data_IF_493696914676
#
_entry.id   IF_493696914676
#
_cell.length_a   1.000
_cell.length_b   1.000
_cell.length_c   1.000
_cell.angle_alpha   90.00
_cell.angle_beta   90.00
_cell.angle_gamma   90.00
#
_symmetry.space_group_name_H-M   'P 1'
#
loop_
_entity.id
_entity.type
_entity.pdbx_description
1 polymer ?
#
# COMPACT_ATOMS: atom_id res chain seq x y z
N UNK A 1 22.02 15.16 -16.33
CA UNK A 1 21.77 14.58 -15.60
C UNK A 1 22.86 13.12 -15.44
N UNK A 2 23.31 12.45 -14.70
CA UNK A 2 23.87 11.53 -14.86
C UNK A 2 23.36 9.88 -14.89
N UNK A 3 22.75 9.28 -15.90
CA UNK A 3 22.40 8.28 -15.87
C UNK A 3 22.50 7.05 -14.79
N UNK A 4 21.67 6.21 -14.56
CA UNK A 4 21.88 5.14 -13.39
C UNK A 4 22.71 3.63 -14.25
N UNK A 5 23.92 3.66 -13.38
CA UNK A 5 24.50 2.43 -14.07
C UNK A 5 23.84 1.36 -13.58
N UNK A 6 23.38 0.68 -14.20
CA UNK A 6 23.24 -0.62 -14.24
C UNK A 6 24.33 -2.00 -14.54
N UNK A 7 25.43 -1.44 -14.43
CA UNK A 7 26.06 -2.44 -14.47
C UNK A 7 26.85 -3.42 -13.07
N UNK A 8 25.77 -2.82 -11.94
CA UNK A 8 25.85 -3.74 -10.70
C UNK A 8 25.24 -5.00 -10.84
N UNK A 9 24.08 -4.94 -11.95
CA UNK A 9 23.32 -6.48 -12.11
C UNK A 9 23.91 -7.42 -12.94
N UNK A 10 25.15 -7.30 -13.50
CA UNK A 10 25.79 -8.16 -14.28
C UNK A 10 26.86 -9.21 -13.81
N UNK A 11 26.84 -9.00 -12.15
CA UNK A 11 28.07 -9.54 -11.37
C UNK A 11 27.17 -11.01 -10.59
N UNK A 12 25.78 -11.23 -11.15
CA UNK A 12 25.68 -12.54 -10.68
C UNK A 12 25.69 -13.80 -11.55
N UNK A 13 27.20 -13.69 -11.81
CA UNK A 13 27.70 -15.18 -12.41
C UNK A 13 28.33 -15.76 -11.41
N UNK A 14 27.69 -17.30 -11.70
CA UNK A 14 28.39 -18.53 -10.54
C UNK A 14 29.32 -18.75 -10.53
N UNK A 15 29.83 -18.29 -9.23
CA UNK A 15 31.20 -18.73 -8.58
C UNK A 15 30.94 -20.14 -8.14
N UNK A 16 31.46 -21.51 -9.53
CA UNK A 16 31.27 -22.64 -8.95
C UNK A 16 32.90 -22.73 -8.42
N UNK A 17 32.91 -23.39 -7.42
CA UNK A 17 34.01 -24.23 -6.71
C UNK A 17 35.54 -24.27 -7.11
N UNK A 18 36.57 -23.97 -6.11
CA UNK A 18 37.67 -24.59 -6.30
C UNK A 18 38.09 -25.30 -4.79
N UNK A 19 37.70 -26.37 -4.67
CA UNK A 19 38.44 -27.29 -3.76
C UNK A 19 39.83 -27.92 -4.03
N UNK A 20 40.35 -27.30 -2.79
CA UNK A 20 42.13 -27.90 -2.73
C UNK A 20 42.08 -28.70 -1.68
N UNK A 21 42.20 -30.04 -1.93
CA UNK A 21 42.53 -31.09 -1.23
C UNK A 21 43.71 -30.82 -0.08
N UNK A 22 44.13 -31.34 0.97
CA UNK A 22 44.05 -32.69 1.07
C UNK A 22 44.43 -32.86 2.94
N UNK A 23 43.83 -33.52 3.59
CA UNK A 23 44.23 -34.90 4.60
C UNK A 23 43.43 -35.43 4.87
N UNK A 24 44.20 -36.68 5.18
CA UNK A 24 44.10 -38.01 5.52
C UNK A 24 43.19 -38.46 6.52
N UNK A 25 42.42 -39.02 6.56
CA UNK A 25 41.30 -39.80 8.11
C UNK A 25 40.54 -41.10 7.64
N UNK A 26 40.95 -42.15 7.06
CA UNK A 26 39.98 -43.34 7.45
C UNK A 26 38.94 -43.26 8.27
N UNK A 27 37.79 -43.56 7.30
CA UNK A 27 37.25 -44.69 8.08
C UNK A 27 36.03 -45.04 7.48
N UNK A 28 35.35 -46.17 7.30
CA UNK A 28 33.95 -47.09 6.72
C UNK A 28 32.50 -46.54 6.19
N UNK A 29 32.68 -46.79 5.13
CA UNK A 29 31.40 -47.34 4.00
C UNK A 29 30.18 -47.21 4.51
N UNK A 30 29.71 -46.35 4.47
CA UNK A 30 27.75 -45.64 4.04
C UNK A 30 27.79 -45.08 2.89
N UNK A 31 27.16 -45.52 1.88
CA UNK A 31 26.97 -45.37 0.02
C UNK A 31 25.74 -44.51 1.35
N UNK A 32 26.15 -43.12 1.41
CA UNK A 32 24.81 -41.97 0.78
C UNK A 32 24.88 -41.72 -0.69
N UNK A 33 24.40 -41.85 -1.30
CA UNK A 33 24.12 -41.46 -2.40
C UNK A 33 23.51 -39.51 -2.51
N UNK A 34 24.43 -39.06 -2.59
CA UNK A 34 24.46 -37.33 -2.41
C UNK A 34 24.45 -36.93 -4.03
N UNK A 35 22.72 -37.54 -4.29
CA UNK A 35 22.84 -36.43 -5.37
C UNK A 35 22.20 -35.25 -5.51
N UNK A 36 23.56 -34.46 -6.13
CA UNK A 36 22.82 -32.77 -6.17
C UNK A 36 21.68 -32.84 -6.51
N UNK A 37 21.25 -31.85 -5.49
CA UNK A 37 19.91 -31.19 -5.94
C UNK A 37 19.98 -30.19 -6.74
N UNK A 38 19.83 -30.40 -8.14
CA UNK A 38 19.76 -29.38 -8.64
C UNK A 38 18.18 -28.06 -8.41
N UNK A 39 18.27 -27.10 -8.72
CA UNK A 39 16.41 -26.86 -8.82
C UNK A 39 16.03 -27.14 -9.82
N UNK A 40 14.97 -28.22 -9.43
CA UNK A 40 13.99 -28.71 -10.82
C UNK A 40 12.66 -27.52 -10.58
N UNK A 41 13.28 -27.03 -11.58
CA UNK A 41 11.51 -26.02 -12.01
C UNK A 41 10.58 -26.77 -12.54
N UNK A 42 9.54 -27.30 -11.84
CA UNK A 42 8.27 -27.64 -12.34
C UNK A 42 7.16 -26.70 -13.05
N UNK A 43 7.49 -26.83 -14.27
CA UNK A 43 6.36 -26.47 -15.21
C UNK A 43 5.04 -26.62 -14.56
N UNK A 44 4.46 -25.43 -13.99
CA UNK A 44 2.94 -25.97 -13.39
C UNK A 44 1.99 -26.11 -14.66
N UNK A 45 1.46 -27.42 -15.24
CA UNK A 45 0.56 -28.00 -15.53
C UNK A 45 -0.84 -27.17 -15.61
N UNK A 46 -1.12 -26.28 -15.88
CA UNK A 46 -2.57 -25.20 -15.87
C UNK A 46 -2.70 -24.76 -16.81
N UNK A 47 -4.14 -25.22 -17.36
CA UNK A 47 -4.66 -24.04 -18.42
C UNK A 47 -4.00 -23.01 -18.73
N UNK A 48 -3.21 -22.34 -19.36
CA UNK A 48 -2.45 -21.56 -20.51
C UNK A 48 -3.44 -20.35 -20.53
N UNK A 49 -4.48 -20.89 -20.47
CA UNK A 49 -5.80 -19.29 -20.77
C UNK A 49 -6.97 -19.68 -20.30
N UNK A 50 -7.82 -19.54 -19.53
CA UNK A 50 -9.17 -19.37 -19.15
C UNK A 50 -10.33 -18.32 -19.76
N UNK A 51 -10.95 -18.19 -20.53
CA UNK A 51 -11.68 -17.73 -21.51
C UNK A 51 -13.31 -17.71 -21.18
N UNK A 52 -13.92 -16.68 -20.39
CA UNK A 52 -15.11 -16.41 -20.30
C UNK A 52 -15.83 -15.60 -21.21
N UNK A 53 -16.95 -16.75 -22.27
CA UNK A 53 -17.41 -15.84 -23.43
C UNK A 53 -18.73 -16.23 -22.92
N UNK A 54 -19.95 -15.42 -23.58
CA UNK A 54 -21.49 -15.70 -23.41
C UNK A 54 -21.72 -17.56 -23.92
N UNK A 55 -20.91 -18.22 -24.47
CA UNK A 55 -20.92 -19.66 -24.50
C UNK A 55 -20.46 -20.76 -23.28
N UNK A 56 -19.93 -20.10 -22.45
CA UNK A 56 -19.28 -20.80 -21.36
C UNK A 56 -18.26 -20.45 -21.21
N UNK A 57 -17.68 -21.01 -19.76
CA UNK A 57 -15.74 -21.57 -19.97
C UNK A 57 -15.14 -22.07 -20.93
N UNK A 58 -14.07 -21.01 -21.66
CA UNK A 58 -13.27 -21.97 -22.46
C UNK A 58 -11.83 -22.35 -22.04
N UNK A 59 -11.39 -23.66 -21.83
CA UNK A 59 -9.94 -23.97 -21.47
C UNK A 59 -9.24 -24.13 -22.27
N UNK A 60 -8.32 -23.35 -22.68
CA UNK A 60 -7.33 -23.44 -23.93
C UNK A 60 -6.32 -24.11 -23.04
N UNK A 61 -5.45 -25.66 -23.55
CA UNK A 61 -4.46 -26.25 -23.24
C UNK A 61 -3.02 -25.46 -23.50
N UNK A 62 -3.41 -25.04 -25.22
CA UNK A 62 -2.00 -24.86 -25.77
C UNK A 62 -1.26 -23.76 -25.45
N UNK A 63 -0.41 -23.53 -25.27
CA UNK A 63 0.63 -22.53 -25.08
C UNK A 63 0.47 -21.29 -26.12
N UNK A 64 0.45 -20.43 -26.06
CA UNK A 64 0.19 -19.11 -26.91
C UNK A 64 1.13 -19.44 -27.85
N UNK A 65 1.05 -19.20 -28.92
CA UNK A 65 2.03 -19.10 -29.98
C UNK A 65 2.48 -17.55 -30.02
N UNK A 66 3.92 -17.25 -29.21
CA UNK A 66 4.01 -15.83 -30.12
C UNK A 66 4.13 -15.30 -31.16
N UNK A 67 3.40 -14.50 -31.53
CA UNK A 67 3.23 -14.03 -33.31
C UNK A 67 4.14 -12.91 -33.46
N UNK A 68 5.36 -12.19 -32.65
CA UNK A 68 6.41 -11.28 -32.76
C UNK A 68 7.18 -12.37 -31.68
N UNK A 69 8.24 -12.89 -31.61
CA UNK A 69 9.78 -12.66 -31.60
C UNK A 69 10.49 -12.47 -32.32
N UNK A 70 11.52 -11.21 -32.49
CA UNK A 70 12.12 -10.70 -33.11
C UNK A 70 13.45 -11.24 -33.13
N UNK A 71 13.28 -12.73 -32.73
CA UNK A 71 14.89 -13.27 -33.44
C UNK A 71 13.90 -14.37 -33.85
N UNK A 72 13.81 -13.90 -35.51
CA UNK A 72 14.14 -15.30 -36.44
C UNK A 72 15.67 -15.93 -36.41
N UNK A 73 15.14 -17.05 -35.86
CA UNK A 73 17.10 -18.05 -35.76
C UNK A 73 16.49 -18.86 -37.34
N UNK A 74 17.05 -18.04 -38.48
CA UNK A 74 17.15 -18.85 -39.47
C UNK A 74 17.82 -19.78 -39.34
N UNK A 75 17.30 -21.12 -39.75
CA UNK A 75 18.48 -22.28 -39.84
C UNK A 75 19.15 -22.30 -40.96
N UNK A 76 20.22 -21.80 -41.44
CA UNK A 76 21.42 -22.38 -42.48
C UNK A 76 22.45 -21.73 -42.16
N UNK A 77 23.48 -22.36 -42.77
CA UNK A 77 24.96 -22.32 -42.42
C UNK A 77 25.70 -21.06 -42.99
N UNK A 78 26.38 -20.49 -42.82
CA UNK A 78 26.76 -19.20 -43.56
C UNK A 78 27.52 -19.31 -44.34
N UNK A 79 27.29 -18.75 -45.80
CA UNK A 79 28.88 -18.74 -46.50
C UNK A 79 29.05 -17.54 -46.42
N UNK A 80 30.30 -17.24 -46.24
CA UNK A 80 31.60 -16.10 -46.10
C UNK A 80 31.04 -15.94 -47.41
N UNK A 81 30.48 -14.06 -47.80
CA UNK A 81 31.37 -13.27 -48.65
C UNK A 81 31.19 -11.62 -47.78
N UNK A 82 32.24 -11.12 -47.73
CA UNK A 82 32.62 -9.90 -47.54
C UNK A 82 31.73 -8.78 -48.13
N UNK A 83 31.02 -7.81 -47.70
CA UNK A 83 31.19 -6.25 -48.52
C UNK A 83 30.55 -5.42 -48.05
N UNK A 84 30.89 -4.31 -47.01
CA UNK A 84 30.25 -2.77 -47.25
C UNK A 84 28.98 -2.50 -46.80
N UNK A 85 29.65 -0.86 -45.93
CA UNK A 85 28.60 -0.05 -46.13
C UNK A 85 27.32 0.30 -45.31
N UNK A 86 27.95 0.69 -43.96
CA UNK A 86 27.12 2.02 -43.58
C UNK A 86 26.33 2.57 -43.64
N UNK A 87 25.41 2.82 -42.74
CA UNK A 87 24.31 3.65 -42.49
C UNK A 87 23.92 3.77 -41.16
N UNK A 88 24.19 5.01 -40.22
CA UNK A 88 23.66 5.49 -39.13
C UNK A 88 22.92 6.59 -39.26
N UNK A 89 21.96 6.55 -38.73
CA UNK A 89 20.43 6.89 -38.77
C UNK A 89 20.47 7.37 -36.89
N UNK A 90 20.75 8.53 -36.80
CA UNK A 90 20.52 9.34 -34.97
C UNK A 90 19.02 10.00 -35.72
N UNK A 91 18.15 9.82 -35.02
CA UNK A 91 16.85 10.75 -34.96
C UNK A 91 17.20 12.18 -33.77
N UNK A 92 16.86 13.07 -34.06
CA UNK A 92 17.02 14.45 -32.99
C UNK A 92 15.44 14.15 -32.40
N UNK A 93 16.03 14.74 -31.48
CA UNK A 93 14.73 15.13 -30.24
C UNK A 93 14.84 16.34 -30.36
N UNK A 94 13.59 17.22 -30.32
CA UNK A 94 13.18 18.92 -30.55
C UNK A 94 13.06 19.15 -28.99
N UNK A 95 13.82 20.12 -28.50
CA UNK A 95 13.60 21.09 -27.18
C UNK A 95 12.81 22.00 -27.77
N UNK A 96 11.52 22.15 -27.11
CA UNK A 96 10.70 23.58 -26.83
C UNK A 96 11.41 24.42 -25.94
N UNK A 97 11.52 25.81 -25.40
CA UNK A 97 11.80 26.46 -24.81
C UNK A 97 10.45 27.64 -25.08
N UNK A 98 10.10 28.29 -24.02
CA UNK A 98 9.74 29.34 -23.80
C UNK A 98 9.72 30.13 -22.31
N UNK A 99 10.38 31.16 -22.15
CA UNK A 99 10.70 32.30 -21.04
C UNK A 99 9.44 33.00 -20.68
N UNK A 100 9.34 33.85 -20.05
CA UNK A 100 8.78 35.02 -19.62
C UNK A 100 9.25 35.31 -18.20
N UNK A 101 9.89 36.22 -19.04
CA UNK A 101 10.31 37.39 -17.89
C UNK A 101 9.17 38.84 -17.98
N UNK A 102 9.25 39.21 -16.65
CA UNK A 102 8.65 40.29 -15.95
C UNK A 102 9.26 40.58 -14.85
N UNK A 103 9.80 41.96 -14.83
CA UNK A 103 10.66 42.85 -13.96
C UNK A 103 9.96 44.03 -13.11
N UNK A 104 10.50 44.05 -11.87
CA UNK A 104 10.74 45.64 -11.64
C UNK A 104 9.84 45.87 -10.08
N UNK A 105 10.41 46.33 -9.00
CA UNK A 105 9.95 47.06 -7.91
C UNK A 105 11.07 47.13 -6.78
N UNK A 106 11.95 47.75 -6.80
CA UNK A 106 12.72 48.06 -5.33
C UNK A 106 12.31 49.76 -5.65
N UNK A 107 12.27 50.30 -4.06
CA UNK A 107 13.83 50.83 -3.44
C UNK A 107 14.40 50.93 -2.33
N UNK A 108 15.30 50.83 -2.28
CA UNK A 108 16.66 51.75 -1.26
C UNK A 108 16.00 51.72 0.73
N UNK A 109 16.84 51.53 1.23
CA UNK A 109 18.00 51.46 1.99
C UNK A 109 18.60 52.23 3.35
N UNK A 110 20.38 51.62 3.14
CA UNK A 110 20.76 52.34 4.41
C UNK A 110 21.19 51.04 5.64
N UNK A 111 22.47 50.67 6.02
CA UNK A 111 23.69 51.32 6.42
C UNK A 111 24.81 50.22 6.79
N UNK A 112 25.45 50.78 6.36
CA UNK A 112 27.00 49.96 6.66
C UNK A 112 27.59 49.32 8.35
N UNK A 113 27.69 48.08 8.18
CA UNK A 113 29.39 48.13 8.69
C UNK A 113 30.64 47.48 8.53
N UNK A 114 31.15 47.83 8.30
CA UNK A 114 32.64 47.52 7.84
C UNK A 114 33.24 46.47 9.01
N UNK A 115 33.50 44.95 8.38
CA UNK A 115 35.13 44.54 9.39
C UNK A 115 35.32 43.01 9.04
N UNK A 116 36.60 43.30 8.75
CA UNK A 116 37.60 42.34 7.78
C UNK A 116 37.80 41.36 8.53
N UNK A 117 37.46 39.69 8.49
CA UNK A 117 38.23 38.81 9.21
C UNK A 117 38.77 37.64 8.06
N UNK A 118 39.83 38.23 7.30
CA UNK A 118 40.84 36.87 6.44
C UNK A 118 40.31 35.30 7.26
N UNK A 119 39.52 34.41 5.90
CA UNK A 119 40.54 33.34 6.08
C UNK A 119 39.86 31.89 6.74
N UNK A 120 38.55 31.77 6.56
CA UNK A 120 38.09 29.99 6.67
C UNK A 120 37.76 30.09 5.33
N UNK A 121 37.64 28.86 5.04
CA UNK A 121 36.98 28.39 4.05
C UNK A 121 35.02 27.93 4.90
N UNK A 122 34.33 28.52 4.60
CA UNK A 122 33.49 28.21 4.89
C UNK A 122 32.78 26.97 3.87
N UNK A 123 33.28 25.64 4.20
CA UNK A 123 32.51 24.75 3.56
C UNK A 123 30.91 24.39 4.42
N UNK A 124 30.16 25.94 4.21
CA UNK A 124 28.84 25.73 4.00
C UNK A 124 28.15 25.10 3.44
N UNK A 125 28.10 23.16 4.06
CA UNK A 125 27.72 22.53 3.61
C UNK A 125 26.00 22.54 4.27
N UNK A 126 25.04 23.40 3.97
CA UNK A 126 23.73 23.08 4.27
C UNK A 126 23.07 21.77 3.57
N UNK A 127 23.88 21.78 5.49
CA UNK A 127 22.97 19.97 5.52
C UNK A 127 21.48 20.47 5.62
N UNK A 128 20.88 20.20 4.69
CA UNK A 128 19.29 20.56 3.96
C UNK A 128 19.27 19.07 5.20
N UNK A 129 18.21 19.25 6.19
CA UNK A 129 18.00 18.07 7.22
C UNK A 129 16.78 17.48 6.27
N UNK A 130 17.29 16.67 5.47
CA UNK A 130 16.12 16.66 4.55
C UNK A 130 15.21 15.09 5.15
N UNK A 131 15.09 15.12 6.76
CA UNK A 131 14.26 14.11 7.43
C UNK A 131 13.39 15.29 7.84
N UNK A 132 13.51 16.75 7.24
CA UNK A 132 12.40 17.67 8.42
C UNK A 132 10.76 17.72 7.41
N UNK A 133 10.90 17.56 6.00
CA UNK A 133 9.65 17.69 5.38
C UNK A 133 9.11 16.30 5.49
N UNK A 134 9.60 15.04 5.88
CA UNK A 134 8.97 13.65 5.72
C UNK A 134 7.79 13.77 6.73
N UNK A 135 7.87 14.43 7.96
CA UNK A 135 7.07 14.05 9.23
C UNK A 135 5.80 14.85 9.04
N UNK A 136 5.97 15.84 8.49
CA UNK A 136 5.13 16.99 7.99
C UNK A 136 4.24 16.43 6.73
N UNK A 137 4.47 16.18 6.07
CA UNK A 137 3.92 14.92 5.17
C UNK A 137 3.24 13.59 5.59
N UNK A 138 3.57 12.96 6.57
CA UNK A 138 2.98 11.35 7.43
C UNK A 138 2.10 12.71 7.83
N UNK A 139 2.26 13.47 8.64
CA UNK A 139 1.06 13.94 9.31
C UNK A 139 -0.46 14.84 8.53
N UNK A 140 -0.01 15.12 7.75
CA UNK A 140 -0.94 15.65 6.42
C UNK A 140 -1.37 14.13 5.95
N UNK A 141 -0.96 13.20 5.68
CA UNK A 141 -1.13 12.21 5.10
C UNK A 141 -2.02 11.19 6.52
N UNK A 142 -2.31 11.39 7.51
CA UNK A 142 -3.04 10.34 8.46
C UNK A 142 -4.04 10.88 7.86
N UNK A 143 -4.95 11.06 7.50
CA UNK A 143 -6.69 11.80 7.48
C UNK A 143 -6.87 11.56 5.85
N UNK A 144 -6.00 11.14 5.07
CA UNK A 144 -5.97 11.12 3.43
C UNK A 144 -7.71 10.10 2.91
N UNK A 145 -8.69 11.22 2.45
CA UNK A 145 -9.60 10.11 2.22
C UNK A 145 -10.01 9.45 4.07
N UNK A 146 -9.59 10.03 4.50
CA UNK A 146 -10.68 9.12 5.51
C UNK A 146 -10.93 10.40 6.70
N UNK A 147 -10.35 9.87 7.71
CA UNK A 147 -11.50 11.02 8.95
C UNK A 147 -10.16 10.96 10.31
N UNK A 148 -10.62 12.24 11.49
CA UNK A 148 -10.42 11.88 12.25
C UNK A 148 -11.21 11.67 13.75
N UNK A 149 -11.43 10.80 14.33
CA UNK A 149 -12.31 10.37 15.13
C UNK A 149 -11.98 11.14 16.63
N UNK A 150 -12.67 12.40 17.02
CA UNK A 150 -11.59 13.25 18.54
C UNK A 150 -10.09 13.05 18.65
N UNK A 151 -9.74 12.38 19.79
CA UNK A 151 -8.33 12.38 20.30
C UNK A 151 -7.72 10.87 20.26
N UNK A 152 -8.76 10.04 19.75
CA UNK A 152 -8.40 8.58 19.75
C UNK A 152 -8.04 7.79 18.48
N UNK A 153 -8.07 8.02 17.70
CA UNK A 153 -7.52 7.68 16.25
C UNK A 153 -7.77 8.80 14.88
N UNK A 154 -6.69 8.42 14.32
CA UNK A 154 -6.91 8.77 12.52
C UNK A 154 -7.18 7.36 11.93
N UNK A 155 -7.91 7.97 10.45
CA UNK A 155 -7.52 6.92 9.80
C UNK A 155 -7.54 7.25 8.14
N UNK A 156 -7.70 6.74 7.64
CA UNK A 156 -7.16 6.85 5.91
C UNK A 156 -7.46 6.31 4.87
N UNK A 157 -7.36 5.90 3.74
CA UNK A 157 -8.16 5.10 2.88
C UNK A 157 -8.02 4.77 1.63
N UNK A 158 -7.58 3.93 0.81
CA UNK A 158 -6.73 3.77 -0.61
C UNK A 158 -8.95 2.88 -1.12
N UNK A 159 -8.21 2.55 -2.44
CA UNK A 159 -10.02 1.76 -3.07
C UNK A 159 -9.41 0.36 -2.32
N UNK A 160 -8.26 -0.44 -2.10
CA UNK A 160 -8.37 -1.03 -1.42
C UNK A 160 -7.79 -1.74 -0.18
N UNK A 161 -7.17 -0.57 0.74
CA UNK A 161 -6.62 -0.57 1.74
C UNK A 161 -7.65 0.40 2.96
N UNK A 162 -7.49 0.12 3.89
CA UNK A 162 -7.58 0.93 5.26
C UNK A 162 -6.47 1.24 5.97
N UNK A 163 -5.88 2.14 6.60
CA UNK A 163 -4.81 2.40 7.64
C UNK A 163 -5.65 2.99 8.58
N UNK A 164 -5.34 2.86 9.94
CA UNK A 164 -5.68 3.48 10.95
C UNK A 164 -4.50 3.79 12.37
N UNK A 165 -4.74 4.63 12.22
CA UNK A 165 -3.30 5.07 13.08
C UNK A 165 -4.06 5.58 14.73
N UNK A 166 -3.40 4.71 15.92
CA UNK A 166 -4.23 5.23 17.35
C UNK A 166 -3.14 6.37 17.94
N UNK A 167 -3.58 6.63 18.70
CA UNK A 167 -2.42 8.00 19.73
C UNK A 167 -2.02 6.83 21.04
N UNK A 168 -1.28 6.43 20.91
CA UNK A 168 0.01 5.49 21.89
C UNK A 168 0.50 6.55 22.77
N UNK A 169 0.66 6.01 24.29
CA UNK A 169 1.45 6.58 24.97
C UNK A 169 3.03 6.86 24.59
N UNK A 170 3.89 8.52 24.66
CA UNK A 170 4.94 8.58 24.22
C UNK A 170 6.35 7.13 24.15
N UNK A 171 6.12 6.30 25.43
CA UNK A 171 7.05 5.52 25.99
C UNK A 171 6.67 4.16 25.28
N UNK A 172 5.88 3.97 24.25
CA UNK A 172 5.19 2.80 23.90
C UNK A 172 6.33 2.39 23.00
N UNK A 173 6.96 0.58 23.72
CA UNK A 173 7.61 0.21 22.39
C UNK A 173 6.80 -0.96 21.99
N UNK A 174 7.20 -1.77 20.76
CA UNK A 174 6.89 -3.11 20.91
C UNK A 174 6.46 -4.05 21.54
N UNK A 175 7.26 -4.23 22.06
CA UNK A 175 7.19 -5.10 23.44
C UNK A 175 6.09 -4.84 24.19
N UNK A 176 5.69 -3.31 24.28
CA UNK A 176 4.89 -3.19 24.99
C UNK A 176 3.32 -3.08 24.71
N UNK A 177 3.41 -3.84 23.78
CA UNK A 177 2.16 -4.86 22.78
C UNK A 177 2.08 -5.59 23.00
N UNK A 178 1.01 -6.35 23.96
CA UNK A 178 0.97 -7.54 24.43
C UNK A 178 0.08 -8.38 23.99
N UNK A 179 -0.53 -8.04 22.98
CA UNK A 179 -1.66 -8.78 22.44
C UNK A 179 -2.16 -7.55 21.48
N UNK A 180 -1.99 -8.14 20.46
CA UNK A 180 -2.74 -7.85 18.78
C UNK A 180 -3.68 -8.99 18.27
N UNK A 181 -4.97 -8.82 18.12
CA UNK A 181 -5.69 -9.38 17.94
C UNK A 181 -7.26 -8.79 16.67
N UNK A 182 -6.85 -9.46 15.37
CA UNK A 182 -7.78 -9.40 14.42
C UNK A 182 -8.76 -10.66 14.03
N UNK A 183 -10.16 -10.38 14.20
CA UNK A 183 -10.44 -11.89 14.09
C UNK A 183 -12.40 -11.11 14.07
N UNK A 184 -13.06 -12.17 13.42
CA UNK A 184 -14.33 -12.06 12.98
C UNK A 184 -15.26 -12.70 14.18
N UNK A 185 -16.62 -12.28 14.14
CA UNK A 185 -17.48 -12.11 15.28
C UNK A 185 -18.54 -11.60 15.07
N UNK A 186 -19.82 -12.24 15.77
CA UNK A 186 -21.08 -11.92 15.50
C UNK A 186 -21.56 -11.08 15.97
N UNK A 187 -22.02 -9.85 15.32
CA UNK A 187 -22.67 -8.71 15.94
C UNK A 187 -23.30 -8.73 16.65
N UNK A 188 -22.87 -8.47 17.81
CA UNK A 188 -23.89 -8.31 19.02
C UNK A 188 -25.22 -7.11 18.83
N UNK A 189 -25.25 -6.26 18.16
CA UNK A 189 -25.83 -5.42 17.83
C UNK A 189 -27.13 -6.01 16.74
N UNK A 190 -27.33 -7.04 16.43
CA UNK A 190 -28.27 -7.60 15.29
C UNK A 190 -28.12 -8.94 15.37
N UNK A 191 -28.95 -10.12 16.23
CA UNK A 191 -28.78 -11.05 16.61
C UNK A 191 -29.51 -11.70 15.25
N UNK A 192 -30.46 -11.14 14.73
CA UNK A 192 -30.66 -11.75 13.46
C UNK A 192 -30.39 -12.08 12.17
N UNK A 193 -29.39 -11.13 12.26
CA UNK A 193 -28.05 -11.24 11.13
C UNK A 193 -27.09 -11.88 11.38
N UNK A 194 -26.84 -12.70 10.40
CA UNK A 194 -25.69 -13.41 10.62
C UNK A 194 -24.23 -12.48 9.65
N UNK A 195 -24.73 -11.58 9.88
CA UNK A 195 -23.31 -10.59 9.55
C UNK A 195 -21.96 -10.82 10.92
N UNK A 196 -21.31 -11.35 10.22
CA UNK A 196 -19.82 -10.96 10.96
C UNK A 196 -19.58 -10.12 11.11
N UNK A 197 -18.83 -9.28 11.98
CA UNK A 197 -17.79 -7.95 11.79
C UNK A 197 -16.57 -8.35 12.21
N UNK A 198 -15.52 -7.56 11.82
CA UNK A 198 -14.09 -7.51 11.97
C UNK A 198 -14.06 -6.81 13.52
N UNK A 199 -13.58 -7.28 14.25
CA UNK A 199 -12.92 -6.92 15.41
C UNK A 199 -11.58 -6.87 16.14
N UNK A 200 -10.94 -5.56 16.18
CA UNK A 200 -9.45 -5.41 16.79
C UNK A 200 -9.48 -5.15 17.90
N UNK A 201 -8.39 -5.92 19.05
CA UNK A 201 -8.20 -5.71 19.94
C UNK A 201 -6.81 -5.71 20.38
N UNK A 202 -6.17 -4.61 20.81
CA UNK A 202 -4.89 -4.71 21.27
C UNK A 202 -4.85 -3.91 22.55
N UNK A 203 -3.70 -4.41 23.73
CA UNK A 203 -3.28 -4.61 24.67
C UNK A 203 -1.76 -3.92 24.65
N UNK A 204 -1.81 -2.85 25.31
CA UNK A 204 -0.37 -1.71 25.30
C UNK A 204 -0.38 -2.01 27.59
N UNK A 205 0.98 -2.56 27.84
CA UNK A 205 1.53 -2.23 28.91
C UNK A 205 1.81 -0.69 28.82
N UNK A 206 1.40 -0.29 29.94
CA UNK A 206 1.79 1.61 29.89
C UNK A 206 3.23 1.41 31.13
N UNK A 207 4.13 1.36 31.07
CA UNK A 207 5.34 1.86 32.17
C UNK A 207 4.91 2.87 33.77
N UNK A 208 4.69 2.68 34.29
CA UNK A 208 4.28 3.74 35.75
C UNK A 208 5.28 4.64 35.28
N UNK A 209 6.34 4.88 34.66
CA UNK A 209 7.16 5.81 34.73
C UNK A 209 6.66 7.50 34.62
N UNK A 210 5.59 7.73 34.27
CA UNK A 210 5.35 9.26 33.67
C UNK A 210 4.25 9.67 34.16
N UNK A 211 3.61 9.54 34.99
CA UNK A 211 2.51 10.04 36.24
C UNK A 211 2.94 10.95 36.92
N UNK A 212 3.92 12.03 36.86
CA UNK A 212 4.14 13.20 37.51
C UNK A 212 3.03 14.44 38.33
N UNK A 213 2.12 13.27 38.56
CA UNK A 213 1.13 14.45 39.07
C UNK A 213 1.31 14.49 40.15
N UNK A 214 1.71 16.09 40.65
CA UNK A 214 1.85 16.67 42.16
C UNK A 214 1.56 16.37 42.98
N UNK A 215 0.64 15.70 42.90
CA UNK A 215 -1.24 15.96 43.79
C UNK A 215 -0.82 14.33 44.27
N UNK A 216 -0.39 14.23 45.93
CA UNK A 216 0.01 13.11 46.53
C UNK A 216 -0.97 12.68 47.48
N UNK A 217 -1.87 11.81 45.91
CA UNK A 217 -3.12 10.59 45.95
C UNK A 217 -2.66 9.63 46.28
N UNK A 218 -2.94 8.06 46.22
CA UNK A 218 -2.51 7.00 46.16
C UNK A 218 -2.33 6.58 44.61
N UNK A 219 -1.12 6.35 44.55
CA UNK A 219 -0.77 5.30 43.40
C UNK A 219 -1.51 4.27 42.79
N UNK A 220 -2.38 4.66 41.74
CA UNK A 220 -3.60 3.62 40.70
C UNK A 220 -2.46 3.32 40.29
N UNK A 221 -2.46 2.08 40.41
CA UNK A 221 -1.81 0.64 39.21
C UNK A 221 -1.83 1.10 38.12
N UNK A 222 -0.90 1.24 37.31
CA UNK A 222 -0.95 1.86 36.10
C UNK A 222 -1.44 0.43 34.98
N UNK A 223 -3.21 1.07 34.94
CA UNK A 223 -3.29 -0.09 33.63
C UNK A 223 -3.30 -0.38 32.86
N UNK A 224 -3.39 -1.95 32.01
CA UNK A 224 -3.00 -1.71 30.27
C UNK A 224 -4.07 -0.70 29.87
N UNK A 225 -3.23 -0.49 28.70
CA UNK A 225 -4.42 0.32 27.76
C UNK A 225 -5.07 -0.85 26.69
N UNK A 226 -6.24 -0.63 27.34
CA UNK A 226 -7.05 -1.54 26.05
C UNK A 226 -7.46 -0.64 24.88
N UNK A 227 -7.27 -0.97 23.76
CA UNK A 227 -8.53 -0.75 22.50
C UNK A 227 -9.23 -1.44 22.06
N UNK A 228 -10.47 -1.51 21.71
CA UNK A 228 -11.22 -2.72 21.27
C UNK A 228 -12.39 -1.59 20.07
N UNK A 229 -12.29 -2.13 19.09
CA UNK A 229 -12.91 -1.61 18.06
C UNK A 229 -13.90 -2.79 17.22
N UNK A 230 -14.62 -2.28 16.70
CA UNK A 230 -15.38 -2.70 15.66
C UNK A 230 -15.06 -2.22 14.62
N UNK A 231 -15.03 -2.95 13.32
CA UNK A 231 -14.63 -2.62 11.88
C UNK A 231 -16.46 -2.29 11.39
N UNK A 232 -16.56 -1.08 10.53
CA UNK A 232 -18.04 -0.62 9.86
C UNK A 232 -17.89 -1.88 8.86
N UNK A 233 -17.02 -2.04 8.47
CA UNK A 233 -16.57 -2.63 6.99
C UNK A 233 -16.10 -3.91 6.90
N UNK A 234 -16.38 -4.42 6.06
CA UNK A 234 -15.60 -6.30 6.11
C UNK A 234 -14.31 -5.57 5.67
N UNK A 235 -13.34 -6.16 6.05
CA UNK A 235 -11.90 -6.56 6.23
C UNK A 235 -11.23 -8.05 6.05
N UNK A 236 -9.96 -8.10 5.21
CA UNK A 236 -9.51 -9.31 5.10
C UNK A 236 -8.69 -9.76 6.30
N UNK A 237 -8.77 -11.07 6.25
CA UNK A 237 -8.69 -12.00 8.06
C UNK A 237 -7.45 -12.49 7.21
N UNK A 238 -7.04 -13.21 6.38
CA UNK A 238 -6.01 -14.12 6.43
C UNK A 238 -4.68 -14.23 6.55
N UNK A 239 -4.53 -14.98 7.45
CA UNK A 239 -3.42 -15.28 8.44
C UNK A 239 -1.76 -14.36 7.83
N UNK A 240 -1.72 -14.42 6.57
CA UNK A 240 -0.51 -14.03 5.79
C UNK A 240 -0.68 -12.45 5.86
N UNK A 241 -1.75 -11.34 5.76
CA UNK A 241 -1.91 -10.53 5.79
C UNK A 241 -2.14 -10.03 7.04
N UNK A 242 -2.26 -10.39 8.47
CA UNK A 242 -2.39 -10.19 9.38
C UNK A 242 -0.85 -10.06 10.13
N UNK A 243 -0.23 -11.01 9.39
CA UNK A 243 1.39 -11.02 10.18
C UNK A 243 1.81 -9.60 9.32
N UNK A 244 2.55 -8.93 10.52
CA UNK A 244 2.97 -7.36 9.97
C UNK A 244 2.50 -6.34 9.38
N UNK A 245 0.97 -6.22 9.98
CA UNK A 245 -0.45 -5.20 9.33
C UNK A 245 -0.09 -4.40 10.61
N UNK A 246 0.44 -4.17 11.78
CA UNK A 246 0.94 -3.18 12.15
C UNK A 246 2.43 -2.33 12.35
N UNK A 247 2.53 -1.73 13.02
CA UNK A 247 4.05 -0.73 13.19
C UNK A 247 3.58 0.42 14.00
N UNK A 248 5.02 0.90 14.81
CA UNK A 248 4.47 1.92 15.64
C UNK A 248 5.71 2.79 15.24
N UNK A 249 5.09 3.88 14.84
CA UNK A 249 5.42 5.26 14.13
C UNK A 249 5.97 6.23 15.34
N UNK A 250 7.32 6.98 15.03
CA UNK A 250 7.79 8.50 15.70
C UNK A 250 7.63 9.35 15.50
N UNK A 251 7.16 10.20 15.80
CA UNK A 251 7.03 11.88 15.17
C UNK A 251 7.09 12.92 16.01
N UNK A 252 8.70 12.69 16.29
CA UNK A 252 9.64 13.91 17.35
C UNK A 252 9.13 14.87 17.35
N UNK A 253 8.67 15.87 16.28
CA UNK A 253 8.19 17.03 16.23
C UNK A 253 7.26 17.67 16.74
N UNK A 254 5.99 16.86 16.74
CA UNK A 254 4.67 16.78 16.98
C UNK A 254 4.68 15.96 18.79
N UNK A 255 5.49 15.55 18.59
CA UNK A 255 5.27 14.77 19.95
C UNK A 255 4.10 13.77 19.84
N UNK A 256 4.03 12.73 18.90
CA UNK A 256 3.41 11.86 18.47
C UNK A 256 3.95 10.69 18.31
N UNK A 257 3.05 9.56 19.35
CA UNK A 257 3.43 7.89 19.10
C UNK A 257 2.16 7.57 18.31
N UNK A 258 2.46 6.86 17.50
CA UNK A 258 1.37 6.59 16.75
C UNK A 258 1.60 5.03 16.64
N UNK A 259 0.13 3.75 16.86
CA UNK A 259 -0.11 2.61 16.31
C UNK A 259 -0.85 2.51 14.92
N UNK A 260 -0.24 2.19 13.86
CA UNK A 260 -0.85 2.39 12.79
C UNK A 260 -0.84 0.29 12.74
N UNK A 261 -2.30 0.71 12.27
CA UNK A 261 -2.66 -0.70 11.38
C UNK A 261 -3.02 -0.73 9.94
N UNK A 262 -2.22 -1.28 8.98
CA UNK A 262 -3.14 -1.53 7.67
C UNK A 262 -3.79 -2.49 7.44
N UNK A 263 -4.41 -2.20 6.71
CA UNK A 263 -5.64 -3.38 6.54
C UNK A 263 -6.31 -3.92 4.83
N UNK A 264 -6.91 -4.89 5.10
CA UNK A 264 -7.06 -5.00 3.24
C UNK A 264 -8.43 -4.68 3.40
N UNK A 265 -9.63 -3.93 2.22
CA UNK A 265 -10.46 -4.07 2.39
C UNK A 265 -11.12 -5.36 1.76
N UNK A 266 -12.55 -6.17 2.13
CA UNK A 266 -12.77 -7.35 1.38
C UNK A 266 -13.93 -6.52 0.35
N UNK A 267 -13.88 -7.07 -0.89
CA UNK A 267 -14.55 -6.59 -2.88
C UNK A 267 -15.73 -6.57 -2.20
N UNK A 268 -16.18 -5.64 -2.41
CA UNK A 268 -18.12 -5.78 -2.49
C UNK A 268 -18.24 -6.01 -3.66
N UNK A 269 -18.56 -7.35 -4.38
CA UNK A 269 -18.51 -7.69 -5.61
C UNK A 269 -17.50 -6.96 -6.76
N UNK A 270 -17.61 -7.89 -7.98
CA UNK A 270 -17.02 -7.81 -8.98
C UNK A 270 -16.73 -6.25 -9.27
N UNK A 271 -15.54 -5.83 -9.53
CA UNK A 271 -14.94 -4.03 -9.87
C UNK A 271 -15.98 -3.06 -9.18
N UNK A 272 -16.67 -3.37 -7.92
CA UNK A 272 -17.00 -1.91 -7.11
C UNK A 272 -15.85 -1.75 -6.28
N UNK A 273 -15.65 -0.47 -6.08
CA UNK A 273 -15.11 -0.11 -4.64
C UNK A 273 -15.75 0.92 -3.69
N UNK A 274 -15.49 0.45 -2.75
CA UNK A 274 -16.41 0.54 -1.26
C UNK A 274 -15.24 1.59 -0.49
N UNK A 275 -15.80 2.97 -0.76
CA UNK A 275 -15.29 4.35 0.15
C UNK A 275 -15.77 4.48 1.23
N UNK A 276 -15.15 4.15 2.47
CA UNK A 276 -15.64 3.99 3.74
C UNK A 276 -16.25 5.25 4.31
N UNK A 277 -17.11 5.14 5.07
CA UNK A 277 -17.58 6.74 5.64
C UNK A 277 -17.36 6.87 7.12
N UNK A 278 -16.65 6.00 7.81
CA UNK A 278 -16.07 6.03 8.73
C UNK A 278 -15.29 4.22 8.71
N UNK A 279 -14.58 4.15 9.81
CA UNK A 279 -13.78 3.24 10.42
C UNK A 279 -14.12 2.06 11.26
N UNK A 280 -14.86 2.32 12.33
CA UNK A 280 -15.67 2.02 13.29
C UNK A 280 -16.93 2.14 13.36
N UNK A 281 -17.84 1.39 13.88
CA UNK A 281 -19.09 1.45 14.40
C UNK A 281 -19.16 1.92 15.56
N UNK A 282 -18.68 2.38 16.50
CA UNK A 282 -18.58 3.42 17.40
C UNK A 282 -17.84 4.93 17.02
N UNK A 283 -17.71 5.20 15.95
CA UNK A 283 -16.69 6.57 15.02
C UNK A 283 -18.74 7.06 15.02
N UNK A 284 -18.61 8.80 15.85
CA UNK A 284 -19.84 9.37 15.33
C UNK A 284 -19.63 10.26 14.54
N UNK A 285 -18.13 10.77 13.69
CA UNK A 285 -17.78 11.75 13.14
C UNK A 285 -18.20 10.65 11.67
N UNK A 286 -19.05 11.27 10.82
CA UNK A 286 -19.20 10.65 9.31
C UNK A 286 -18.17 12.01 8.82
N UNK A 287 -17.31 11.38 8.17
CA UNK A 287 -15.89 12.50 7.63
C UNK A 287 -16.61 12.98 6.24
N UNK A 288 -16.94 11.40 5.55
CA UNK A 288 -17.54 11.49 4.29
C UNK A 288 -18.67 12.22 3.76
N UNK A 289 -19.04 13.03 4.12
CA UNK A 289 -20.36 13.82 3.25
C UNK A 289 -20.73 13.34 1.97
N UNK A 290 -19.11 13.63 1.41
CA UNK A 290 -19.14 13.73 -0.14
C UNK A 290 -17.97 12.92 -0.66
N UNK A 291 -18.66 11.54 -0.44
CA UNK A 291 -17.64 10.34 -1.08
C UNK A 291 -16.86 10.57 -2.56
N UNK A 292 -17.78 11.57 -3.34
CA UNK A 292 -17.70 11.47 -4.68
C UNK A 292 -16.26 12.69 -4.55
N UNK A 293 -16.30 13.46 -4.00
CA UNK A 293 -15.41 14.71 -3.78
C UNK A 293 -13.94 13.97 -3.50
N UNK A 294 -13.61 12.72 -3.25
CA UNK A 294 -12.65 12.10 -3.04
C UNK A 294 -11.30 12.30 -4.39
N UNK A 295 -10.09 12.74 -4.36
CA UNK A 295 -9.60 13.04 -5.48
C UNK A 295 -9.01 11.75 -6.36
N UNK A 296 -8.71 10.33 -5.75
CA UNK A 296 -8.25 9.03 -6.17
C UNK A 296 -9.33 8.48 -6.49
N UNK A 297 -10.73 9.11 -6.32
CA UNK A 297 -11.50 8.42 -6.67
C UNK A 297 -12.09 9.23 -8.38
N UNK A 298 -11.88 10.38 -8.18
CA UNK A 298 -12.10 11.52 -9.36
C UNK A 298 -10.59 11.20 -10.44
N UNK A 299 -9.89 10.68 -10.01
CA UNK A 299 -8.46 10.40 -11.15
C UNK A 299 -8.35 8.99 -11.77
N UNK A 300 -9.41 8.03 -11.02
CA UNK A 300 -9.70 7.00 -11.04
C UNK A 300 -10.61 7.31 -12.67
N UNK A 301 -11.82 7.69 -12.01
CA UNK A 301 -13.04 8.21 -13.39
C UNK A 301 -12.37 8.90 -14.08
N UNK A 302 -11.39 9.57 -14.51
CA UNK A 302 -10.62 9.78 -15.40
C UNK A 302 -9.80 8.88 -16.01
N UNK A 303 -8.99 8.36 -15.65
CA UNK A 303 -8.13 7.37 -16.41
C UNK A 303 -8.44 6.21 -17.42
N UNK A 304 -9.96 5.94 -16.68
CA UNK A 304 -10.52 4.50 -17.37
C UNK A 304 -11.73 5.50 -18.43
N UNK A 305 -11.54 5.98 -19.67
CA UNK A 305 -12.77 6.02 -20.42
C UNK A 305 -13.62 4.90 -20.66
N UNK A 306 -14.72 5.06 -20.32
CA UNK A 306 -15.76 4.04 -20.34
C UNK A 306 -16.14 3.24 -18.90
N UNK A 307 -15.33 3.51 -17.84
CA UNK A 307 -15.77 3.00 -16.61
C UNK A 307 -16.70 3.67 -15.62
N UNK A 308 -17.13 5.27 -16.72
CA UNK A 308 -18.41 6.37 -16.09
C UNK A 308 -19.39 5.41 -16.69
N UNK A 309 -19.23 5.23 -18.04
CA UNK A 309 -20.67 4.57 -18.49
C UNK A 309 -21.12 3.21 -18.01
N UNK A 310 -20.03 2.15 -17.76
CA UNK A 310 -20.29 1.74 -16.92
C UNK A 310 -21.18 1.31 -15.73
N UNK A 311 -20.74 2.65 -14.70
CA UNK A 311 -21.20 2.75 -13.52
C UNK A 311 -22.59 3.60 -13.60
N UNK A 312 -22.51 4.22 -14.65
CA UNK A 312 -23.77 4.55 -14.55
C UNK A 312 -24.77 3.58 -15.08
N UNK A 313 -24.22 2.99 -16.07
CA UNK A 313 -25.63 1.76 -16.52
C UNK A 313 -25.66 0.82 -14.98
N UNK A 314 -24.84 0.52 -14.45
CA UNK A 314 -25.27 0.18 -13.20
C UNK A 314 -25.71 0.68 -11.84
N UNK A 315 -25.50 1.75 -12.19
CA UNK A 315 -26.55 3.42 -11.10
C UNK A 315 -27.79 2.50 -11.34
N UNK A 316 -28.45 3.00 -12.93
CA UNK A 316 -28.98 2.89 -13.51
C UNK A 316 -30.16 1.31 -13.25
N UNK A 317 -29.17 0.39 -13.49
CA UNK A 317 -29.81 -0.97 -13.08
C UNK A 317 -30.90 -1.13 -11.70
N UNK A 318 -29.55 -0.60 -10.89
CA UNK A 318 -30.00 -0.89 -9.54
C UNK A 318 -31.09 0.13 -9.16
N UNK A 319 -30.72 1.65 -9.52
CA UNK A 319 -32.30 1.96 -9.50
C UNK A 319 -33.44 1.47 -10.06
N UNK A 320 -33.76 0.75 -11.15
CA UNK A 320 -34.79 0.26 -11.66
C UNK A 320 -35.18 -0.93 -10.87
N UNK A 321 -34.16 -1.65 -10.64
CA UNK A 321 -34.23 -2.79 -9.18
C UNK A 321 -34.61 -2.73 -8.11
N UNK A 322 -34.38 -1.66 -7.26
CA UNK A 322 -34.98 -0.93 -6.12
C UNK A 322 -36.18 -0.41 -6.57
N UNK A 323 -36.66 0.33 -7.53
CA UNK A 323 -38.25 0.77 -7.62
C UNK A 323 -39.25 -0.79 -8.00
N UNK A 324 -38.54 -1.77 -8.86
CA UNK A 324 -39.18 -2.81 -9.07
C UNK A 324 -39.52 -3.37 -7.66
N UNK A 325 -38.44 -3.53 -6.90
CA UNK A 325 -38.90 -4.19 -5.16
C UNK A 325 -39.65 -3.46 -4.42
N UNK A 326 -39.55 -2.26 -4.24
CA UNK A 326 -40.85 -1.83 -3.91
C UNK A 326 -42.17 -1.46 -4.15
N UNK A 327 -42.08 -1.99 -5.54
CA UNK A 327 -43.63 -2.07 -6.05
C UNK A 327 -44.29 -2.97 -5.91
N UNK A 328 -43.26 -4.59 -5.74
CA UNK A 328 -43.54 -5.84 -5.16
C UNK A 328 -44.00 -5.39 -4.21
N UNK A 329 -42.99 -4.89 -3.21
CA UNK A 329 -43.53 -5.02 -1.31
C UNK A 329 -44.60 -3.85 -1.40
N UNK A 330 -45.26 -3.20 -2.02
CA UNK A 330 -46.88 -2.46 -2.12
C UNK A 330 -47.80 -3.49 -2.61
N UNK A 331 -47.49 -4.35 -3.13
CA UNK A 331 -48.47 -5.11 -4.10
C UNK A 331 -48.80 -6.03 -3.01
N UNK A 332 -47.66 -6.91 -2.53
CA UNK A 332 -47.93 -7.58 -1.36
C UNK A 332 -48.32 -7.56 -0.19
N UNK A 333 -48.51 -6.00 0.28
CA UNK A 333 -49.37 -5.70 1.33
C UNK A 333 -50.54 -5.10 0.89
N UNK A 334 -50.92 -4.80 0.12
CA UNK A 334 -52.35 -4.55 -0.45
C UNK A 334 -53.15 -5.84 -0.85
N UNK A 335 -52.61 -7.24 -1.14
CA UNK A 335 -53.24 -8.64 -1.36
C UNK A 335 -53.57 -9.05 0.11
N UNK A 336 -52.45 -8.20 0.90
CA UNK A 336 -53.25 -8.69 2.37
C UNK A 336 -53.80 -8.20 3.10
N UNK A 337 -53.93 -6.67 2.67
CA UNK A 337 -55.35 -5.87 3.66
C UNK A 337 -56.57 -6.03 2.77
N UNK A 338 -56.73 -7.23 1.66
CA UNK A 338 -58.01 -8.12 0.59
C UNK A 338 -58.38 -9.08 1.75
#
# INVERSE_FOLDING_TARGET
MPGIDYSKWDKLSDSGTSSGTEDEGDRDDREHDDSSRHPQVTRLEYPSRVTLGPNGVQREQAPPTASASPFRETSAPPKETHNGSVAVACCPIKEESSRAEHDTGAPKASSYSTRNTAGRRDDDQECMDATDDDEDLLYESLARNGGREGSHHWWTQTEDTVTVSFLVPWETKGKSVTEFRLYEACSTTAPESELHQAHLEITILVPPACLTSASGGPSASPGPLRIHEVFRYPVKLSEDLIDGCWQLYFMPKRHLRLLVVQLFKEAVGCGMTLWWDRCFVTDTTSVIADTPAIPDRKRRTQATPGLKEKAEQFRKVWADAHEEFRRRMQERKREISE
#
